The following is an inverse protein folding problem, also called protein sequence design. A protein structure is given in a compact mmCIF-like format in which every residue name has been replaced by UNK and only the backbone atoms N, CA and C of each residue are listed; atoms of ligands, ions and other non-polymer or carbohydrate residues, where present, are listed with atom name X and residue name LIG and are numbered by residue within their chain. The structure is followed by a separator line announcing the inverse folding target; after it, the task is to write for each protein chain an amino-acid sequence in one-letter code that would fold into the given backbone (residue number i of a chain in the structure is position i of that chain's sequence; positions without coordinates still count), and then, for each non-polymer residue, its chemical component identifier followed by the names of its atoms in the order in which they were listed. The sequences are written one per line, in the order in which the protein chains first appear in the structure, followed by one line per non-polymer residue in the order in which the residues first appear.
data_IF_728101474625
#
_entry.id   IF_728101474625
#
_cell.length_a   1.000
_cell.length_b   1.000
_cell.length_c   1.000
_cell.angle_alpha   90.00
_cell.angle_beta   90.00
_cell.angle_gamma   90.00
#
_symmetry.space_group_name_H-M   'P 1'
#
loop_
_entity.id
_entity.type
_entity.pdbx_description
1 polymer ?
#
# COMPACT_ATOMS: atom_id res chain seq x y z
N UNK A 1 -44.60 -19.45 29.30
CA UNK A 1 -45.00 -17.97 29.10
C UNK A 1 -44.01 -16.77 28.13
N UNK A 2 -44.66 -16.63 27.20
CA UNK A 2 -43.82 -15.67 25.88
C UNK A 2 -42.55 -15.89 25.41
N UNK A 3 -42.72 -16.25 24.52
CA UNK A 3 -41.34 -16.23 23.19
C UNK A 3 -40.86 -15.22 23.47
N UNK A 4 -39.94 -14.45 23.44
CA UNK A 4 -39.01 -13.45 22.00
C UNK A 4 -37.82 -14.56 21.25
N UNK A 5 -38.33 -13.73 19.96
CA UNK A 5 -37.86 -14.23 18.37
C UNK A 5 -36.41 -13.53 18.10
N UNK A 6 -35.45 -13.60 17.40
CA UNK A 6 -34.41 -13.43 17.99
C UNK A 6 -34.28 -11.85 17.31
N UNK A 7 -32.96 -11.07 18.02
CA UNK A 7 -32.53 -9.76 17.04
C UNK A 7 -31.51 -10.24 16.62
N UNK A 8 -31.58 -10.27 15.40
CA UNK A 8 -30.72 -10.23 14.39
C UNK A 8 -30.17 -8.57 13.81
N UNK A 9 -28.94 -8.22 14.18
CA UNK A 9 -28.27 -7.08 14.01
C UNK A 9 -27.29 -7.15 13.44
N UNK A 10 -27.13 -7.31 12.03
CA UNK A 10 -25.90 -6.31 11.18
C UNK A 10 -24.77 -6.90 11.08
N UNK A 11 -24.53 -7.25 9.60
CA UNK A 11 -23.17 -8.18 9.82
C UNK A 11 -22.08 -7.36 9.68
N UNK A 12 -21.40 -7.38 11.40
CA UNK A 12 -20.18 -7.18 10.89
C UNK A 12 -19.32 -7.73 10.83
N UNK A 13 -18.89 -7.21 9.24
CA UNK A 13 -17.82 -7.79 8.59
C UNK A 13 -16.48 -6.85 9.21
N UNK A 14 -15.96 -7.94 10.14
CA UNK A 14 -14.68 -7.59 11.23
C UNK A 14 -14.04 -7.62 10.22
N UNK A 15 -12.79 -6.32 9.59
CA UNK A 15 -11.83 -6.66 8.65
C UNK A 15 -10.56 -7.02 9.23
N UNK A 16 -10.37 -8.14 9.49
CA UNK A 16 -8.88 -8.47 10.42
C UNK A 16 -7.72 -7.97 8.93
N UNK A 17 -7.14 -7.02 9.78
CA UNK A 17 -5.23 -6.46 9.18
C UNK A 17 -4.67 -7.37 10.07
N UNK A 18 -3.97 -7.95 9.02
CA UNK A 18 -2.50 -8.87 9.55
C UNK A 18 -1.34 -8.09 9.36
N UNK A 19 -0.31 -7.80 10.05
CA UNK A 19 0.96 -6.93 9.80
C UNK A 19 1.67 -8.43 9.09
N UNK A 20 2.61 -7.90 8.14
CA UNK A 20 3.60 -8.51 7.82
C UNK A 20 4.63 -8.29 8.30
N UNK A 21 5.48 -9.09 9.06
CA UNK A 21 6.84 -9.04 9.68
C UNK A 21 7.76 -8.62 8.09
N UNK A 22 9.14 -7.81 8.69
CA UNK A 22 9.74 -7.36 7.53
C UNK A 22 11.05 -6.89 8.58
N UNK A 23 12.40 -7.26 7.57
CA UNK A 23 13.60 -6.94 8.72
C UNK A 23 13.85 -5.66 7.86
N UNK A 24 13.97 -4.64 9.28
CA UNK A 24 13.74 -3.29 8.94
C UNK A 24 15.25 -2.77 9.29
N UNK A 25 15.96 -3.49 9.82
CA UNK A 25 17.86 -3.46 9.57
C UNK A 25 18.72 -4.16 8.62
N UNK A 26 18.09 -4.54 7.54
CA UNK A 26 18.16 -4.70 6.08
C UNK A 26 19.27 -3.85 5.72
N UNK A 27 20.17 -3.64 4.94
CA UNK A 27 20.78 -2.93 3.91
C UNK A 27 20.44 -2.83 2.56
N UNK A 28 19.17 -3.87 2.22
CA UNK A 28 18.44 -4.09 1.10
C UNK A 28 17.18 -4.33 1.09
N UNK A 29 16.32 -3.85 0.13
CA UNK A 29 14.94 -4.31 0.09
C UNK A 29 14.15 -5.29 -0.77
N UNK A 30 15.20 -6.29 -0.57
CA UNK A 30 14.97 -7.42 -1.79
C UNK A 30 13.68 -8.46 -1.00
N UNK A 31 13.57 -8.12 0.50
CA UNK A 31 12.76 -8.79 0.88
C UNK A 31 11.29 -7.94 0.98
N UNK A 32 11.41 -6.69 0.92
CA UNK A 32 10.29 -5.85 0.76
C UNK A 32 10.17 -5.91 -0.57
N UNK A 33 10.48 -6.25 -1.84
CA UNK A 33 10.50 -6.34 -2.86
C UNK A 33 9.71 -8.05 -3.14
N UNK A 34 10.08 -8.69 -2.31
CA UNK A 34 10.12 -10.34 -2.69
C UNK A 34 8.20 -10.17 -2.68
N UNK A 35 7.84 -9.41 -1.40
CA UNK A 35 6.64 -9.31 -0.63
C UNK A 35 5.72 -8.93 -1.81
N UNK A 36 6.27 -7.51 -2.22
CA UNK A 36 5.33 -6.93 -3.08
C UNK A 36 4.62 -7.27 -4.39
N UNK A 37 6.17 -7.95 -5.29
CA UNK A 37 6.09 -8.72 -6.33
C UNK A 37 4.85 -9.78 -6.07
N UNK A 38 4.72 -10.60 -4.76
CA UNK A 38 3.26 -11.54 -4.83
C UNK A 38 2.41 -10.85 -4.92
N UNK A 39 2.02 -9.98 -4.47
CA UNK A 39 1.00 -8.88 -3.99
C UNK A 39 0.37 -8.18 -5.30
N UNK A 40 1.48 -7.87 -6.35
CA UNK A 40 0.99 -7.09 -7.58
C UNK A 40 0.66 -8.01 -8.00
N UNK A 41 0.60 -9.70 -8.43
CA UNK A 41 0.07 -10.40 -9.29
C UNK A 41 -1.85 -10.67 -8.97
N UNK A 42 -1.98 -10.45 -7.77
CA UNK A 42 -3.57 -9.84 -7.91
C UNK A 42 -4.29 -8.62 -8.23
N UNK A 43 -3.79 -8.05 -8.16
CA UNK A 43 -4.22 -6.60 -7.54
C UNK A 43 -4.39 -5.99 -8.91
N UNK A 44 -5.48 -5.94 -9.39
CA UNK A 44 -6.39 -5.01 -10.12
C UNK A 44 -6.27 -3.49 -10.35
N UNK A 45 -5.61 -2.77 -9.41
CA UNK A 45 -5.45 -0.78 -9.17
C UNK A 45 -4.56 -1.12 -7.65
N UNK A 46 -3.95 0.25 -7.63
CA UNK A 46 -3.01 1.04 -7.26
C UNK A 46 -3.60 2.03 -6.56
N UNK A 47 -3.03 2.63 -5.49
CA UNK A 47 -3.31 3.91 -4.62
C UNK A 47 -1.51 4.18 -4.30
N UNK A 48 -0.81 4.94 -4.53
CA UNK A 48 0.42 5.98 -4.69
C UNK A 48 0.46 6.97 -4.16
N UNK A 49 0.59 6.94 -2.49
CA UNK A 49 0.41 8.41 -1.82
C UNK A 49 1.93 8.91 -1.01
N UNK A 50 2.17 10.13 -2.15
CA UNK A 50 3.36 10.66 -1.44
C UNK A 50 2.70 12.43 -0.86
N UNK A 51 3.76 12.39 0.14
CA UNK A 51 3.78 14.23 0.40
C UNK A 51 3.54 15.21 -1.08
N UNK A 52 3.71 16.51 -0.06
CA UNK A 52 3.52 17.54 -0.91
C UNK A 52 5.35 17.60 -1.91
N UNK A 53 5.96 17.51 -0.80
CA UNK A 53 7.25 18.10 -1.15
C UNK A 53 8.14 17.12 -1.81
N UNK A 54 7.48 15.68 -2.05
CA UNK A 54 8.28 14.51 -2.11
C UNK A 54 7.71 14.57 -3.84
N UNK A 55 8.26 15.65 -5.11
CA UNK A 55 7.86 16.25 -6.41
C UNK A 55 7.96 15.13 -6.89
N UNK A 56 9.48 14.72 -6.82
CA UNK A 56 10.01 13.54 -7.93
C UNK A 56 9.19 12.42 -7.98
N UNK A 57 9.04 11.88 -6.35
CA UNK A 57 7.58 10.53 -6.30
C UNK A 57 6.62 10.96 -6.90
N UNK A 58 5.81 12.09 -6.93
CA UNK A 58 4.66 12.24 -7.06
C UNK A 58 4.67 12.23 -8.87
N UNK A 59 5.90 13.29 -9.58
CA UNK A 59 5.94 12.80 -10.81
C UNK A 59 6.32 11.48 -11.23
N UNK A 60 6.86 10.71 -10.72
CA UNK A 60 7.41 9.21 -10.88
C UNK A 60 5.93 8.17 -10.90
N UNK A 61 5.36 8.52 -9.70
CA UNK A 61 3.97 7.81 -10.00
C UNK A 61 3.06 8.20 -10.86
N UNK A 62 3.03 9.82 -11.36
CA UNK A 62 1.63 9.74 -12.42
C UNK A 62 2.27 9.25 -13.58
N UNK A 63 3.45 9.14 -14.02
CA UNK A 63 3.81 8.21 -15.33
C UNK A 63 3.06 6.72 -15.94
N UNK A 64 2.13 6.56 -14.57
CA UNK A 64 1.64 5.19 -14.41
C UNK A 64 -0.01 5.20 -13.74
N UNK A 65 -0.49 6.24 -13.33
CA UNK A 65 -1.83 6.65 -13.15
C UNK A 65 -1.93 7.96 -13.43
N UNK A 66 -3.29 8.51 -12.55
CA UNK A 66 -3.55 9.73 -12.32
C UNK A 66 -3.32 10.13 -10.82
N UNK A 67 -3.31 11.44 -11.19
CA UNK A 67 -3.80 12.14 -9.51
C UNK A 67 -5.29 12.23 -9.37
N UNK A 68 -5.57 11.50 -7.90
CA UNK A 68 -7.10 10.95 -7.45
C UNK A 68 -7.75 12.42 -6.67
N UNK A 69 -8.70 13.06 -6.54
CA UNK A 69 -9.20 13.91 -6.01
C UNK A 69 -9.36 13.44 -4.81
N UNK A 70 -8.78 14.04 -3.83
CA UNK A 70 -9.42 14.20 -1.91
C UNK A 70 -8.90 14.96 -1.29
N UNK A 71 -9.33 14.91 -0.05
CA UNK A 71 -9.36 15.96 0.89
C UNK A 71 -8.16 16.15 1.82
N UNK A 72 -7.34 15.43 0.98
CA UNK A 72 -5.97 15.79 2.00
C UNK A 72 -5.36 16.59 1.60
N UNK A 73 -4.63 17.52 2.41
CA UNK A 73 -3.97 18.83 2.47
C UNK A 73 -2.34 18.84 2.09
N UNK A 74 -2.12 17.65 3.33
CA UNK A 74 -0.80 16.97 2.73
C UNK A 74 0.18 16.41 1.97
N UNK A 75 -0.56 16.36 1.15
CA UNK A 75 -0.18 15.07 -0.10
C UNK A 75 -1.02 14.56 -1.03
N UNK A 76 -0.20 14.09 -2.33
CA UNK A 76 -0.86 13.63 -3.79
C UNK A 76 -1.43 11.94 -3.39
N UNK A 77 -2.44 12.26 -3.75
CA UNK A 77 -3.01 10.21 -4.09
C UNK A 77 -3.15 10.07 -5.68
N UNK A 78 -1.98 9.03 -5.69
CA UNK A 78 -1.75 8.99 -7.54
C UNK A 78 -2.49 7.64 -7.33
N UNK A 79 -3.87 7.50 -8.57
CA UNK A 79 -4.50 6.16 -8.35
C UNK A 79 -4.42 5.41 -9.91
N UNK A 80 -3.86 4.23 -9.73
CA UNK A 80 -3.95 3.60 -11.71
C UNK A 80 -4.76 2.27 -11.49
N UNK A 81 -4.45 1.45 -12.36
CA UNK A 81 -4.42 0.18 -12.89
C UNK A 81 -2.87 -0.35 -12.51
N UNK A 82 -2.70 -1.74 -11.48
CA UNK A 82 -1.56 -2.75 -11.74
C UNK A 82 -1.45 -3.29 -13.20
N UNK A 83 -0.62 -2.67 -13.71
CA UNK A 83 0.05 -3.27 -15.13
C UNK A 83 1.44 -3.52 -14.81
N UNK A 84 1.89 -4.18 -15.97
CA UNK A 84 3.34 -5.17 -15.94
C UNK A 84 4.40 -4.16 -15.76
N UNK A 85 4.30 -3.19 -16.78
CA UNK A 85 5.07 -1.59 -16.39
C UNK A 85 5.08 -1.17 -15.38
N UNK A 86 4.08 -1.22 -14.41
CA UNK A 86 3.94 -0.27 -13.17
C UNK A 86 4.57 -1.05 -12.24
N UNK A 87 4.12 -2.50 -12.81
CA UNK A 87 5.31 -3.45 -11.56
C UNK A 87 6.57 -3.68 -11.81
N UNK A 88 7.05 -3.45 -12.89
CA UNK A 88 8.35 -3.65 -13.29
C UNK A 88 9.19 -2.41 -12.92
N UNK A 89 8.17 -1.33 -12.96
CA UNK A 89 8.89 -0.30 -12.65
C UNK A 89 9.19 0.45 -10.78
N UNK A 90 8.08 -1.09 -10.11
CA UNK A 90 8.46 -0.55 -9.13
C UNK A 90 8.98 -1.05 -8.29
N UNK A 91 9.20 -2.59 -8.86
CA UNK A 91 10.20 -3.45 -8.31
C UNK A 91 11.51 -3.00 -8.58
N UNK A 92 12.08 -2.35 -9.63
CA UNK A 92 13.04 -1.98 -10.26
C UNK A 92 13.99 -0.39 -9.14
N UNK A 93 12.92 -0.16 -8.52
CA UNK A 93 13.37 1.04 -7.67
C UNK A 93 14.47 0.72 -6.98
N UNK A 94 15.49 1.18 -6.96
CA UNK A 94 16.59 0.81 -5.66
C UNK A 94 16.25 1.08 -4.41
N UNK A 95 16.94 0.95 -3.58
CA UNK A 95 16.28 1.27 -2.43
C UNK A 95 16.67 2.90 -1.96
N UNK A 96 15.59 3.37 -1.03
CA UNK A 96 16.48 4.92 -1.33
C UNK A 96 17.38 4.84 -0.38
N UNK A 97 18.36 6.35 -0.18
CA UNK A 97 19.78 6.50 0.16
C UNK A 97 19.42 7.55 1.80
N UNK A 98 18.34 8.55 1.58
CA UNK A 98 18.06 8.64 2.45
C UNK A 98 17.13 8.07 3.98
N UNK A 99 17.93 7.49 4.36
CA UNK A 99 17.32 6.57 5.54
C UNK A 99 17.47 6.91 7.16
N UNK A 100 18.10 8.50 7.36
CA UNK A 100 18.03 9.00 8.37
C UNK A 100 16.94 9.24 9.40
N UNK A 101 15.70 9.08 9.15
CA UNK A 101 14.22 8.96 9.84
C UNK A 101 13.82 7.85 10.15
N UNK A 102 13.81 7.06 8.68
CA UNK A 102 13.20 5.67 8.49
C UNK A 102 14.24 4.82 7.11
N UNK A 103 14.58 3.63 7.47
CA UNK A 103 15.01 2.68 7.17
C UNK A 103 14.29 2.21 5.60
N UNK A 104 13.94 3.07 4.64
CA UNK A 104 13.02 2.81 3.58
C UNK A 104 13.15 2.18 2.83
N UNK A 105 12.25 1.30 2.46
CA UNK A 105 12.04 0.48 1.23
C UNK A 105 11.58 0.55 -0.03
N UNK A 106 10.73 1.84 -0.31
CA UNK A 106 10.13 2.41 -1.22
C UNK A 106 10.18 3.69 -0.74
N UNK A 107 10.88 4.69 -2.04
CA UNK A 107 10.74 6.25 -1.95
C UNK A 107 9.07 7.04 -1.92
N UNK A 108 8.13 5.70 -2.40
CA UNK A 108 6.81 6.74 -1.71
C UNK A 108 6.20 6.18 0.07
N UNK A 109 5.74 7.16 0.10
CA UNK A 109 5.30 7.34 1.39
C UNK A 109 4.54 5.86 1.50
N UNK A 110 3.41 5.58 1.26
CA UNK A 110 2.09 4.77 1.19
C UNK A 110 2.44 3.87 0.02
N UNK A 111 2.04 2.73 -0.38
CA UNK A 111 1.07 2.21 -1.70
C UNK A 111 0.36 1.01 -1.13
N UNK A 112 -0.93 1.49 -1.90
CA UNK A 112 -2.11 0.62 -1.28
C UNK A 112 -2.45 -0.61 -2.71
N UNK A 113 -3.05 -1.32 -2.77
CA UNK A 113 -3.34 -2.62 -3.96
C UNK A 113 -4.84 -3.07 -3.76
N UNK A 114 -5.89 -2.92 -4.37
CA UNK A 114 -7.23 -3.22 -4.50
C UNK A 114 -7.55 -4.53 -3.60
N UNK A 115 -6.31 -5.67 -3.60
CA UNK A 115 -6.37 -6.69 -2.63
C UNK A 115 -6.29 -6.78 -1.42
N UNK A 116 -6.03 -5.45 -0.95
CA UNK A 116 -6.63 -5.28 0.28
C UNK A 116 -4.88 -5.19 0.79
N UNK A 117 -3.89 -5.45 0.39
CA UNK A 117 -1.98 -5.32 0.79
C UNK A 117 -1.90 -4.20 0.64
N UNK A 118 -1.17 -3.44 1.81
CA UNK A 118 -0.56 -1.99 2.00
C UNK A 118 0.93 -2.23 2.13
N UNK A 119 1.71 -1.23 1.87
CA UNK A 119 2.84 -0.92 2.27
C UNK A 119 2.87 0.27 2.58
N UNK A 120 3.56 0.84 3.73
CA UNK A 120 3.05 2.07 4.23
C UNK A 120 4.30 2.68 5.31
N UNK A 121 4.87 3.91 5.56
CA UNK A 121 5.12 4.83 6.30
C UNK A 121 6.96 4.22 5.48
N UNK A 122 6.89 4.16 3.80
CA UNK A 122 7.73 3.84 2.90
C UNK A 122 8.50 2.58 3.12
N UNK A 123 7.38 2.10 2.90
CA UNK A 123 7.35 0.25 3.15
C UNK A 123 8.14 -0.06 4.11
N UNK A 124 8.25 0.34 5.67
CA UNK A 124 8.53 0.18 6.84
C UNK A 124 7.44 -0.84 7.78
N UNK A 125 5.78 -0.40 6.96
CA UNK A 125 4.78 -1.08 7.74
C UNK A 125 4.28 -1.82 6.71
N UNK A 126 4.14 -3.00 6.78
CA UNK A 126 3.34 -4.32 5.48
C UNK A 126 2.24 -4.59 5.92
N UNK A 127 0.75 -4.62 5.86
CA UNK A 127 -0.45 -5.27 6.11
C UNK A 127 -1.31 -5.79 4.72
N UNK A 128 -1.74 -6.93 5.33
CA UNK A 128 -3.03 -7.76 4.58
C UNK A 128 -4.11 -7.36 5.12
N UNK A 129 -5.34 -6.97 4.50
CA UNK A 129 -6.53 -6.99 4.90
C UNK A 129 -7.08 -8.20 4.65
N UNK A 130 -7.37 -9.39 5.11
CA UNK A 130 -8.31 -10.34 4.85
C UNK A 130 -10.02 -9.60 4.25
N UNK A 131 -10.11 -9.99 3.16
CA UNK A 131 -11.49 -10.03 2.38
C UNK A 131 -12.41 -11.06 3.10
N UNK A 132 -13.56 -10.95 3.98
CA UNK A 132 -14.17 -11.57 4.82
C UNK A 132 -14.61 -12.60 3.67
N UNK A 133 -15.06 -13.89 3.83
CA UNK A 133 -15.39 -15.01 2.73
C UNK A 133 -16.98 -15.07 2.68
#
# INVERSE_FOLDING_TARGET
MKNKEPVISEKNHTTYIEAIEIDLSSATNEEWKTIVSEKLKSAGRFEIHCWNEEEKEIEMALRYGRLKETGWSYGKVIEGKVTEKMADFLLSLPKPTDTEVYNKMTPFFSIFLENGFSSEHYGTELNQRERGR
#
